data_IF_265135037795
#
_entry.id   IF_265135037795
#
_cell.length_a   1.000
_cell.length_b   1.000
_cell.length_c   1.000
_cell.angle_alpha   90.00
_cell.angle_beta   90.00
_cell.angle_gamma   90.00
#
_symmetry.space_group_name_H-M   'P 1'
#
loop_
_entity.id
_entity.type
_entity.pdbx_description
1 polymer ?
#
# COMPACT_ATOMS: atom_id res chain seq x y z
N UNK A 1 6.25 -12.49 5.48
CA UNK A 1 7.07 -11.26 5.87
C UNK A 1 6.34 -10.44 6.61
N UNK A 2 6.17 -10.21 8.07
CA UNK A 2 5.45 -9.58 8.66
C UNK A 2 5.25 -7.74 8.09
N UNK A 3 4.14 -6.96 8.22
CA UNK A 3 4.49 -5.73 8.00
C UNK A 3 5.61 -4.38 8.38
N UNK A 4 5.94 -4.76 9.37
CA UNK A 4 7.35 -4.33 10.11
C UNK A 4 8.05 -4.21 9.21
N UNK A 5 8.72 -5.81 8.70
CA UNK A 5 9.96 -6.28 7.89
C UNK A 5 9.76 -5.44 6.43
N UNK A 6 8.37 -5.25 6.04
CA UNK A 6 8.20 -4.69 4.55
C UNK A 6 8.32 -3.31 4.70
N UNK A 7 7.58 -2.18 5.78
CA UNK A 7 7.94 -1.28 6.09
C UNK A 7 9.26 -0.85 6.38
N UNK A 8 10.55 -1.89 6.98
CA UNK A 8 12.01 -1.18 7.17
C UNK A 8 12.54 -1.06 5.63
N UNK A 9 12.29 -2.70 4.88
CA UNK A 9 12.98 -3.18 3.93
C UNK A 9 12.58 -1.55 2.43
N UNK A 10 11.19 -0.57 2.58
CA UNK A 10 10.82 -0.08 1.17
C UNK A 10 11.19 1.47 2.09
N UNK A 11 11.62 1.02 3.58
CA UNK A 11 11.93 2.75 4.24
C UNK A 11 10.47 3.56 3.74
N UNK A 12 9.25 2.76 4.94
CA UNK A 12 7.84 3.26 4.37
C UNK A 12 7.78 3.24 6.00
N UNK A 13 6.89 4.26 6.76
CA UNK A 13 6.56 4.61 7.66
C UNK A 13 5.21 3.88 8.64
N UNK A 14 4.14 3.98 7.92
CA UNK A 14 3.07 3.13 8.57
C UNK A 14 2.43 1.60 7.87
N UNK A 15 2.06 0.94 7.93
CA UNK A 15 0.92 0.04 7.38
C UNK A 15 -0.15 -0.12 7.67
N UNK A 16 -1.08 -0.66 6.36
CA UNK A 16 -2.49 -0.44 7.03
C UNK A 16 -3.18 -1.96 5.77
N UNK A 17 -4.33 -2.79 6.52
CA UNK A 17 -4.79 -3.66 5.84
C UNK A 17 -5.93 -3.30 5.60
N UNK A 18 -6.58 -3.45 4.42
CA UNK A 18 -8.10 -3.32 4.43
C UNK A 18 -8.22 -4.73 3.44
N UNK A 19 -9.35 -4.95 4.00
CA UNK A 19 -9.86 -5.94 3.80
C UNK A 19 -11.13 -5.94 2.51
N UNK A 20 -10.83 -6.90 1.14
CA UNK A 20 -11.96 -6.41 -0.05
C UNK A 20 -13.41 -7.34 0.92
N UNK A 21 -14.39 -6.39 0.75
CA UNK A 21 -15.14 -7.06 1.09
C UNK A 21 -16.38 -8.09 0.60
N UNK A 22 -15.91 -7.96 -0.93
CA UNK A 22 -16.25 -8.72 -1.54
C UNK A 22 -15.66 -9.95 -2.25
N UNK A 23 -14.71 -10.17 -1.22
CA UNK A 23 -13.96 -11.48 -0.81
C UNK A 23 -14.52 -12.56 -0.54
N UNK A 24 -15.43 -11.93 0.60
CA UNK A 24 -16.20 -13.10 1.65
C UNK A 24 -17.53 -13.93 0.90
N UNK A 25 -18.31 -13.14 -0.22
CA UNK A 25 -19.49 -13.10 -0.97
C UNK A 25 -19.23 -13.87 -1.93
N UNK A 26 -18.10 -13.54 -3.09
CA UNK A 26 -17.64 -13.76 -4.37
C UNK A 26 -16.33 -14.66 -4.80
N UNK A 27 -15.79 -15.77 -5.67
CA UNK A 27 -14.85 -15.67 -5.65
C UNK A 27 -13.82 -14.29 -6.86
N UNK A 28 -13.59 -14.00 -5.83
CA UNK A 28 -12.65 -12.65 -6.17
C UNK A 28 -11.14 -13.10 -5.86
N UNK A 29 -10.38 -13.16 -6.60
CA UNK A 29 -8.53 -13.51 -6.10
C UNK A 29 -8.38 -12.72 -5.32
N UNK A 30 -8.56 -11.37 -5.13
CA UNK A 30 -8.49 -10.35 -4.31
C UNK A 30 -8.71 -10.91 -2.80
N UNK A 31 -7.68 -10.90 -2.00
CA UNK A 31 -8.53 -10.85 -0.79
C UNK A 31 -8.38 -9.59 -0.05
N UNK A 32 -7.45 -8.21 -0.17
CA UNK A 32 -7.30 -7.41 0.13
C UNK A 32 -6.12 -6.51 0.17
N UNK A 33 -5.61 -5.03 0.46
CA UNK A 33 -4.79 -4.10 -0.20
C UNK A 33 -3.90 -4.02 1.36
N UNK A 34 -2.65 -4.23 1.48
CA UNK A 34 -1.63 -3.61 2.27
C UNK A 34 -0.93 -1.92 2.11
N UNK A 35 -1.86 -1.36 2.67
CA UNK A 35 -1.43 0.38 2.42
C UNK A 35 -0.54 1.00 2.77
N UNK A 36 0.59 0.87 2.30
CA UNK A 36 2.29 1.67 3.30
C UNK A 36 1.84 3.36 2.67
N UNK A 37 2.31 3.91 3.63
CA UNK A 37 2.72 4.90 3.86
C UNK A 37 4.06 6.01 4.15
N UNK A 38 4.29 6.83 3.28
CA UNK A 38 5.39 7.57 3.66
C UNK A 38 5.05 8.96 4.08
N UNK A 39 5.22 9.27 5.53
CA UNK A 39 4.58 10.89 6.02
C UNK A 39 5.94 11.71 6.03
N UNK A 40 5.49 13.33 6.24
CA UNK A 40 6.52 13.86 6.71
C UNK A 40 6.64 13.58 8.20
N UNK A 41 7.97 13.99 8.63
CA UNK A 41 8.72 13.85 9.88
C UNK A 41 8.22 14.63 11.04
N UNK A 42 7.14 13.85 11.50
CA UNK A 42 6.63 14.40 12.96
C UNK A 42 5.33 14.41 12.59
N UNK A 43 4.59 14.33 11.74
CA UNK A 43 3.42 14.03 11.32
C UNK A 43 2.89 12.78 12.16
N UNK A 44 1.51 12.51 12.81
CA UNK A 44 0.48 11.82 13.00
C UNK A 44 -0.58 11.63 12.19
N UNK A 45 -0.43 11.67 10.54
CA UNK A 45 -1.40 11.52 9.63
C UNK A 45 -1.35 10.17 9.33
N UNK A 46 -2.48 9.27 9.49
CA UNK A 46 -2.69 8.16 9.14
C UNK A 46 -3.92 7.70 7.68
N UNK A 47 -3.81 6.64 7.79
CA UNK A 47 -4.83 6.37 6.42
C UNK A 47 -5.95 6.82 6.50
N UNK A 48 -6.74 6.30 7.76
CA UNK A 48 -8.24 7.20 8.21
C UNK A 48 -8.26 8.33 8.13
N UNK A 49 -7.57 9.54 8.11
CA UNK A 49 -7.80 11.18 7.59
C UNK A 49 -7.80 11.16 6.26
N UNK A 50 -7.77 9.92 5.38
CA UNK A 50 -8.10 10.41 4.04
C UNK A 50 -9.64 10.50 3.20
N UNK A 51 -10.36 11.12 3.06
CA UNK A 51 -11.54 11.29 3.44
C UNK A 51 -12.34 10.29 2.07
N UNK A 52 -11.34 10.36 0.89
CA UNK A 52 -11.52 9.05 -0.30
C UNK A 52 -10.91 7.86 -0.95
N UNK A 53 -10.89 7.15 0.01
CA UNK A 53 -9.37 6.11 -0.92
C UNK A 53 -10.46 5.48 -1.53
N UNK A 54 -10.36 5.34 -3.06
CA UNK A 54 -10.03 4.72 -4.13
C UNK A 54 -9.95 3.58 -4.23
N UNK A 55 -9.40 2.35 -4.31
CA UNK A 55 -8.30 1.05 -4.63
C UNK A 55 -8.27 0.89 -6.24
N UNK A 56 -9.16 1.57 -6.52
CA UNK A 56 -8.75 1.89 -8.57
C UNK A 56 -9.14 2.99 -9.09
N UNK A 57 -8.97 3.99 -8.33
CA UNK A 57 -8.84 5.57 -8.89
C UNK A 57 -6.85 5.69 -8.93
N UNK A 58 -6.87 5.96 -9.79
CA UNK A 58 -5.14 6.60 -10.33
C UNK A 58 -4.49 7.64 -9.30
N UNK A 59 -5.65 8.24 -8.97
CA UNK A 59 -5.21 9.76 -7.47
C UNK A 59 -6.32 9.36 -6.71
N UNK A 60 -5.43 9.03 -5.79
CA UNK A 60 -6.02 9.77 -4.15
C UNK A 60 -5.51 10.90 -3.44
N UNK A 61 -6.51 11.51 -3.31
CA UNK A 61 -6.40 12.53 -2.05
C UNK A 61 -5.28 13.02 -1.52
N UNK A 62 -4.68 14.07 -1.99
CA UNK A 62 -3.49 14.46 -1.57
C UNK A 62 -3.25 15.33 -0.11
N UNK A 63 -3.17 14.65 0.50
CA UNK A 63 -2.32 15.13 2.16
C UNK A 63 -1.29 15.56 2.33
N UNK A 64 -1.19 16.96 3.12
CA UNK A 64 0.39 17.86 2.67
C UNK A 64 0.73 16.97 3.57
N UNK A 65 0.28 16.24 4.40
CA UNK A 65 1.41 15.53 5.50
C UNK A 65 2.15 14.00 4.44
N UNK A 66 1.30 13.90 3.31
CA UNK A 66 1.65 12.22 3.07
C UNK A 66 2.54 12.64 2.12
N UNK A 67 4.02 11.76 2.11
CA UNK A 67 5.01 11.88 0.69
C UNK A 67 4.98 10.90 0.04
N UNK A 68 4.39 9.62 0.11
CA UNK A 68 4.30 8.68 -0.53
C UNK A 68 2.86 7.68 0.18
N UNK A 69 2.01 7.33 -0.61
CA UNK A 69 1.82 6.19 -0.37
C UNK A 69 1.22 4.79 -1.86
N UNK A 70 1.81 3.83 -1.28
CA UNK A 70 1.83 2.18 -2.21
C UNK A 70 0.59 1.48 -1.88
N UNK A 71 0.05 1.14 -2.47
CA UNK A 71 -0.98 0.04 -2.61
C UNK A 71 -0.65 -1.33 -2.99
N UNK A 72 -0.39 -2.67 -2.07
CA UNK A 72 0.08 -4.01 -2.79
C UNK A 72 -1.60 -4.96 -2.38
N UNK A 73 -1.54 -5.22 -3.65
CA UNK A 73 -2.92 -6.22 -4.02
C UNK A 73 -2.07 -7.79 -3.43
N UNK A 74 -3.20 -8.20 -2.24
CA UNK A 74 -2.99 -9.68 -2.15
C UNK A 74 -3.58 -10.64 -2.28
N UNK A 75 -3.72 -12.19 -2.50
CA UNK A 75 -4.77 -13.05 -2.88
C UNK A 75 -5.10 -13.94 -1.64
N UNK A 76 -5.91 -14.86 -1.72
CA UNK A 76 -6.28 -15.75 -0.51
C UNK A 76 -5.35 -16.17 0.19
N UNK A 77 -4.02 -16.20 -0.19
CA UNK A 77 -2.91 -17.05 0.35
C UNK A 77 -2.26 -16.09 1.08
N UNK A 78 -2.62 -14.48 0.85
CA UNK A 78 -1.79 -13.77 1.53
C UNK A 78 -0.96 -13.59 0.84
N UNK A 79 -0.49 -13.67 -0.94
CA UNK A 79 0.54 -13.78 -1.44
C UNK A 79 0.58 -12.13 -2.24
N UNK A 80 1.32 -11.42 -2.61
CA UNK A 80 1.50 -9.84 -3.16
C UNK A 80 1.37 -10.43 -4.69
N UNK A 81 0.42 -10.04 -5.72
CA UNK A 81 0.48 -10.57 -6.93
C UNK A 81 -0.01 -9.01 -7.36
N UNK A 82 0.21 -7.67 -7.07
CA UNK A 82 0.42 -6.80 -7.69
C UNK A 82 0.48 -5.70 -6.98
N UNK A 83 0.92 -4.21 -7.14
CA UNK A 83 1.32 -2.84 -6.62
C UNK A 83 0.70 -1.47 -7.54
N UNK A 84 0.25 -0.74 -6.98
CA UNK A 84 0.08 0.65 -7.47
C UNK A 84 0.36 1.89 -6.78
N UNK A 85 1.38 2.82 -6.92
CA UNK A 85 1.15 4.06 -6.71
C UNK A 85 -0.02 4.86 -6.06
N UNK A 86 -0.24 5.12 -5.34
CA UNK A 86 -1.47 5.73 -5.39
C UNK A 86 -1.31 7.36 -5.01
N UNK A 87 -0.33 7.82 -4.39
CA UNK A 87 0.08 9.24 -3.98
C UNK A 87 1.71 9.05 -4.05
N UNK A 88 2.13 10.06 -4.60
CA UNK A 88 3.63 10.90 -4.46
C UNK A 88 3.79 12.30 -4.66
N UNK A 89 4.79 13.01 -3.63
CA UNK A 89 4.80 14.17 -3.77
C UNK A 89 6.04 14.22 -4.64
N UNK A 90 6.98 13.50 -4.93
CA UNK A 90 8.26 12.87 -5.68
C UNK A 90 8.24 12.22 -6.29
N UNK A 91 9.33 12.61 -7.64
CA UNK A 91 9.15 11.57 -8.72
C UNK A 91 9.60 10.12 -8.67
N UNK A 92 8.84 9.39 -8.76
CA UNK A 92 9.01 7.51 -8.47
C UNK A 92 10.44 7.31 -9.59
N UNK A 93 11.17 7.19 -8.64
CA UNK A 93 12.90 6.43 -9.52
C UNK A 93 12.77 4.80 -9.94
N UNK A 94 13.14 4.85 -11.21
CA UNK A 94 13.73 2.89 -10.95
C UNK A 94 13.84 2.42 -10.14
N UNK A 95 14.56 2.92 -9.14
CA UNK A 95 15.20 2.33 -7.90
C UNK A 95 13.93 2.14 -6.89
N UNK A 96 13.26 2.52 -7.11
CA UNK A 96 11.98 2.81 -5.79
C UNK A 96 11.26 1.99 -6.52
N UNK A 97 10.72 1.63 -7.54
CA UNK A 97 10.10 0.61 -8.67
C UNK A 97 10.75 -0.67 -8.77
N UNK A 98 11.86 -0.89 -8.75
CA UNK A 98 12.60 -2.15 -8.17
C UNK A 98 12.56 -2.85 -6.96
N UNK A 99 12.33 -1.75 -6.06
CA UNK A 99 12.44 -2.36 -4.67
C UNK A 99 10.42 -2.55 -4.27
N UNK A 100 9.57 -2.20 -5.08
CA UNK A 100 8.24 -2.46 -4.77
C UNK A 100 8.19 -3.99 -6.14
N UNK A 101 8.91 -3.91 -6.87
CA UNK A 101 8.72 -5.08 -7.62
C UNK A 101 9.09 -6.42 -6.75
N UNK A 102 9.83 -6.16 -6.12
CA UNK A 102 10.86 -7.44 -5.52
C UNK A 102 9.72 -7.94 -3.76
N UNK A 103 8.49 -7.02 -4.15
CA UNK A 103 7.68 -7.72 -2.78
C UNK A 103 6.48 -9.00 -3.51
N UNK A 104 6.51 -8.62 -5.09
CA UNK A 104 5.74 -9.70 -5.93
C UNK A 104 5.93 -10.67 -5.82
N UNK A 105 4.77 -11.67 -5.07
CA UNK A 105 4.72 -12.74 -4.88
C UNK A 105 5.59 -13.17 -3.52
N UNK A 106 5.75 -12.57 -2.59
CA UNK A 106 5.96 -12.63 -0.89
C UNK A 106 4.54 -12.85 -0.56
N UNK A 107 4.43 -13.45 1.11
CA UNK A 107 3.22 -13.62 1.29
C UNK A 107 3.36 -12.77 2.53
N UNK A 108 2.30 -12.21 2.48
CA UNK A 108 2.20 -11.16 3.88
C UNK A 108 1.51 -12.19 5.12
N UNK A 109 2.11 -11.80 6.38
CA UNK A 109 2.09 -12.57 7.77
C UNK A 109 1.43 -11.00 8.56
#
# INVERSE_FOLDING_TARGET
>A
MTKLEILEKIHFDKAHVSLNPYFFGNEYEEKGVLILLKIEEGSDFDYLDIENICFQCPTIESHPDLISMILFLFDSDNKIYDYSIASTKFKVTRSDILKYEELIGEIID
#
